data_IF_348848473088
#
_entry.id   IF_348848473088
#
_cell.length_a   1.000
_cell.length_b   1.000
_cell.length_c   1.000
_cell.angle_alpha   90.00
_cell.angle_beta   90.00
_cell.angle_gamma   90.00
#
_symmetry.space_group_name_H-M   'P 1'
#
loop_
_entity.id
_entity.type
_entity.pdbx_description
1 polymer ?
#
# COMPACT_ATOMS: atom_id res chain seq x y z
N UNK A 1 -2.44 -11.85 -3.11
CA UNK A 1 -1.59 -11.22 -3.75
C UNK A 1 -0.45 -10.50 -3.06
N UNK A 2 1.11 -10.15 -3.74
CA UNK A 2 1.71 -9.30 -3.01
C UNK A 2 1.72 -8.16 -3.88
N UNK A 3 1.37 -6.83 -2.44
CA UNK A 3 1.45 -5.58 -3.09
C UNK A 3 2.10 -4.91 -2.60
N UNK A 4 3.03 -3.96 -3.51
CA UNK A 4 4.16 -3.03 -2.77
C UNK A 4 3.56 -1.42 -3.24
N UNK A 5 3.13 -1.05 -1.84
CA UNK A 5 2.52 0.16 -1.86
C UNK A 5 3.34 1.38 -1.84
N UNK A 6 2.94 2.42 -2.55
CA UNK A 6 3.81 3.73 -2.94
C UNK A 6 5.06 3.27 -3.35
N UNK A 7 5.21 2.93 -4.67
CA UNK A 7 6.08 1.80 -5.01
C UNK A 7 7.44 2.92 -5.97
N UNK A 8 6.70 4.15 -6.51
CA UNK A 8 7.53 4.84 -7.26
C UNK A 8 8.56 4.13 -8.50
N UNK A 9 9.67 4.04 -8.49
CA UNK A 9 10.60 4.01 -9.48
C UNK A 9 10.53 2.08 -9.26
N UNK A 10 10.55 2.09 -7.39
CA UNK A 10 10.55 0.46 -7.43
C UNK A 10 9.53 -0.42 -7.71
N UNK A 11 9.35 -0.78 -9.23
CA UNK A 11 8.73 -1.94 -9.46
C UNK A 11 9.35 -3.35 -9.19
N UNK A 12 8.26 -3.83 -8.76
CA UNK A 12 8.91 -5.45 -8.40
C UNK A 12 7.62 -6.40 -8.91
N UNK A 13 8.67 -7.20 -10.02
CA UNK A 13 7.86 -8.38 -10.72
C UNK A 13 7.14 -9.37 -10.12
N UNK A 14 6.24 -9.90 -10.23
CA UNK A 14 5.37 -10.60 -9.28
C UNK A 14 4.45 -9.59 -8.49
N UNK A 15 4.78 -8.56 -8.03
CA UNK A 15 4.08 -7.74 -7.05
C UNK A 15 2.98 -7.06 -7.65
N UNK A 16 2.06 -6.49 -7.21
CA UNK A 16 1.07 -5.50 -7.92
C UNK A 16 1.61 -3.86 -7.12
N UNK A 17 2.25 -3.26 -8.54
CA UNK A 17 3.08 -2.31 -7.88
C UNK A 17 1.80 -1.26 -8.12
N UNK A 18 1.65 -0.46 -6.97
CA UNK A 18 0.77 0.83 -6.69
C UNK A 18 1.34 2.00 -6.44
N UNK A 19 1.18 3.36 -7.01
CA UNK A 19 1.62 4.63 -6.95
C UNK A 19 0.51 5.61 -6.76
N UNK A 20 0.60 6.52 -6.67
CA UNK A 20 -0.38 7.63 -6.72
C UNK A 20 -0.54 8.39 -8.18
N UNK A 21 0.86 8.37 -9.06
CA UNK A 21 1.01 8.60 -10.18
C UNK A 21 1.77 7.63 -10.77
N UNK A 22 1.57 7.80 -12.21
CA UNK A 22 1.44 7.08 -13.47
C UNK A 22 2.92 7.06 -13.94
N UNK A 23 4.05 7.83 -13.09
CA UNK A 23 5.21 8.12 -13.70
C UNK A 23 6.07 6.97 -14.70
N UNK A 24 5.48 5.84 -13.52
CA UNK A 24 6.46 4.30 -13.50
C UNK A 24 5.98 3.84 -14.07
N UNK A 25 5.60 2.56 -15.07
CA UNK A 25 5.03 1.12 -15.05
C UNK A 25 4.11 0.89 -13.64
N UNK A 26 3.49 1.60 -13.08
CA UNK A 26 2.90 0.88 -12.17
C UNK A 26 1.73 0.24 -12.79
N UNK A 27 0.87 -1.11 -11.91
CA UNK A 27 0.49 -2.06 -12.29
C UNK A 27 -1.64 -0.95 -11.77
N UNK A 28 -1.60 -0.45 -10.57
CA UNK A 28 -2.31 0.68 -9.95
C UNK A 28 -2.30 1.64 -10.02
N UNK A 29 -2.69 3.20 -10.17
CA UNK A 29 -2.75 3.99 -9.87
C UNK A 29 -3.29 4.20 -8.72
N UNK A 30 -3.62 4.65 -7.51
CA UNK A 30 -4.31 4.97 -6.21
C UNK A 30 -3.65 6.18 -5.38
N UNK A 31 -4.61 6.76 -4.64
CA UNK A 31 -4.21 7.52 -3.54
C UNK A 31 -4.04 6.57 -2.43
N UNK A 32 -2.90 6.25 -1.44
CA UNK A 32 -2.92 5.25 -0.09
C UNK A 32 -4.19 6.51 0.65
N UNK A 33 -4.02 7.50 0.78
CA UNK A 33 -5.17 8.45 1.66
C UNK A 33 -6.56 8.22 1.11
N UNK A 34 -6.71 8.14 -0.25
CA UNK A 34 -8.34 7.75 -0.57
C UNK A 34 -8.36 6.36 -0.68
N UNK A 35 -9.74 6.05 -0.08
CA UNK A 35 -10.45 5.11 1.12
C UNK A 35 -11.45 4.76 0.19
N UNK A 36 -11.89 3.12 -0.46
CA UNK A 36 -11.36 2.25 0.18
C UNK A 36 -10.05 1.85 -0.73
N UNK A 37 -9.34 1.25 -0.57
CA UNK A 37 -8.22 1.07 -1.42
C UNK A 37 -8.38 -0.10 -2.23
N UNK A 38 -8.16 -0.27 -3.44
CA UNK A 38 -8.60 -1.16 -4.71
C UNK A 38 -8.25 -2.55 -4.77
N UNK A 39 -8.24 -3.28 -3.49
CA UNK A 39 -8.50 -4.87 -3.09
C UNK A 39 -9.23 -5.08 -2.26
N UNK A 40 -9.57 -6.40 -2.44
CA UNK A 40 -10.50 -7.09 -1.75
C UNK A 40 -10.18 -7.36 -0.35
N UNK A 41 -11.38 -7.29 0.09
CA UNK A 41 -10.61 -7.56 2.48
C UNK A 41 -10.00 -9.25 2.08
N UNK A 42 -8.79 -9.02 2.34
CA UNK A 42 -8.04 -10.64 3.04
C UNK A 42 -7.61 -10.82 1.65
N UNK A 43 -7.20 -10.35 0.68
CA UNK A 43 -6.83 -10.54 -0.33
C UNK A 43 -5.23 -10.87 -0.44
N UNK A 44 -4.76 -9.71 0.14
CA UNK A 44 -3.00 -9.69 0.27
C UNK A 44 -2.29 -10.23 1.05
N UNK A 45 -1.55 -11.25 0.90
CA UNK A 45 -0.69 -11.98 1.57
C UNK A 45 0.43 -11.50 2.17
N UNK A 46 1.56 -10.67 0.73
CA UNK A 46 2.47 -9.46 2.08
C UNK A 46 2.37 -8.66 1.32
N UNK A 47 2.38 -7.41 2.18
CA UNK A 47 2.60 -5.66 1.45
C UNK A 47 3.63 -5.01 2.20
N UNK A 48 4.32 -4.08 1.08
CA UNK A 48 5.39 -3.57 1.05
C UNK A 48 5.05 -2.25 1.11
N UNK A 49 5.78 -1.32 2.49
CA UNK A 49 5.78 0.39 1.99
C UNK A 49 7.32 0.81 2.55
N UNK A 50 7.60 1.00 1.68
CA UNK A 50 9.26 0.92 1.48
C UNK A 50 9.03 2.69 1.51
N UNK A 51 9.32 3.51 2.51
CA UNK A 51 9.52 4.94 2.84
C UNK A 51 8.00 5.74 2.18
N UNK A 52 6.97 4.99 2.64
CA UNK A 52 6.01 6.01 2.02
C UNK A 52 5.02 5.59 3.29
N UNK A 53 4.87 5.15 4.78
CA UNK A 53 4.17 5.56 5.69
C UNK A 53 4.28 6.91 6.45
N UNK A 54 5.49 7.44 6.06
CA UNK A 54 6.02 8.56 6.73
C UNK A 54 5.60 10.02 6.37
N UNK A 55 4.65 9.59 5.27
CA UNK A 55 4.34 10.58 4.21
C UNK A 55 2.90 10.73 4.46
N UNK A 56 2.59 9.64 5.35
CA UNK A 56 0.70 9.29 5.39
C UNK A 56 0.04 9.58 6.61
N UNK A 57 -1.26 10.26 6.28
CA UNK A 57 -1.27 10.82 7.75
C UNK A 57 -0.99 11.72 8.29
N UNK A 58 -0.91 12.78 7.67
CA UNK A 58 -0.57 14.11 8.82
C UNK A 58 -1.60 14.33 9.58
N UNK A 59 -2.93 13.97 8.85
CA UNK A 59 -4.00 14.24 9.76
C UNK A 59 -4.42 12.83 10.77
N UNK A 60 -4.71 12.91 11.61
CA UNK A 60 -5.19 11.37 12.70
C UNK A 60 -6.22 10.10 12.53
N UNK A 61 -6.85 11.17 11.78
CA UNK A 61 -8.20 10.52 10.97
C UNK A 61 -7.83 9.68 9.65
N UNK A 62 -7.20 10.23 8.83
CA UNK A 62 -6.48 9.31 7.85
C UNK A 62 -5.85 8.48 7.71
N UNK A 63 -4.82 8.80 9.06
CA UNK A 63 -3.36 7.90 9.29
C UNK A 63 -4.42 7.00 10.27
N UNK A 64 -5.27 6.74 10.63
CA UNK A 64 -6.33 5.63 11.10
C UNK A 64 -7.00 4.88 10.06
N UNK A 65 -7.30 5.60 8.68
CA UNK A 65 -8.32 5.54 7.99
C UNK A 65 -7.11 4.26 6.80
N UNK A 66 -5.48 4.44 6.99
CA UNK A 66 -4.69 4.06 6.54
C UNK A 66 -4.71 2.88 7.09
N UNK A 67 -4.57 2.76 8.34
CA UNK A 67 -3.98 1.38 9.09
C UNK A 67 -5.23 0.62 9.05
N UNK A 68 -6.60 1.34 9.35
CA UNK A 68 -7.70 0.24 8.99
C UNK A 68 -7.91 -0.54 7.35
N UNK A 69 -7.36 0.03 6.72
CA UNK A 69 -7.02 -0.57 5.39
C UNK A 69 -6.18 -1.51 5.30
N UNK A 70 -5.01 -1.45 5.55
CA UNK A 70 -3.63 -2.46 5.75
C UNK A 70 -4.38 -3.55 6.48
N UNK A 71 -5.28 -3.62 7.54
CA UNK A 71 -5.73 -4.66 8.20
C UNK A 71 -6.79 -4.88 7.51
N UNK A 72 -7.77 -4.44 6.66
CA UNK A 72 -9.03 -5.03 5.68
C UNK A 72 -8.41 -5.59 4.80
N UNK A 73 -7.41 -5.28 4.08
CA UNK A 73 -6.83 -6.07 2.82
C UNK A 73 -5.85 -6.87 3.21
N UNK A 74 -5.03 -7.46 4.07
CA UNK A 74 -4.37 -8.06 4.62
C UNK A 74 -5.07 -9.95 4.59
N UNK A 75 -4.44 -11.15 4.57
CA UNK A 75 -5.15 -12.02 4.63
C UNK A 75 -4.77 -12.52 5.77
N UNK A 76 -5.25 -13.69 6.85
CA UNK A 76 -4.65 -14.34 7.74
C UNK A 76 -3.24 -14.61 7.23
N UNK A 77 -2.19 -14.43 8.36
CA UNK A 77 -0.72 -14.35 8.26
C UNK A 77 -0.39 -13.75 7.58
N UNK A 78 -0.36 -12.84 6.93
CA UNK A 78 -0.08 -11.96 6.07
C UNK A 78 0.73 -11.01 6.57
N UNK A 79 2.01 -10.68 5.71
CA UNK A 79 3.47 -9.83 6.09
C UNK A 79 3.35 -8.74 5.58
N UNK A 80 3.72 -8.12 6.92
CA UNK A 80 3.84 -6.32 6.39
C UNK A 80 5.33 -6.18 6.49
N UNK A 81 6.13 -5.56 5.33
CA UNK A 81 7.38 -5.09 5.64
C UNK A 81 7.68 -3.81 5.42
N UNK A 82 7.68 -2.69 6.26
CA UNK A 82 7.11 -1.59 6.53
C UNK A 82 8.63 -0.65 7.27
N UNK A 83 9.57 -0.20 5.70
CA UNK A 83 10.57 0.12 5.88
C UNK A 83 10.06 1.91 6.10
N UNK A 84 10.89 2.43 7.41
CA UNK A 84 10.69 4.09 7.51
C UNK A 84 12.28 4.52 7.96
N UNK A 85 12.47 5.51 7.67
CA UNK A 85 14.17 6.37 7.77
C UNK A 85 14.17 6.14 9.46
#
# INVERSE_FOLDING_TARGET
>A
MKVNLGCGSKILQGWVNLDKYDVYPVDVVHDLETFPYPFETGSCTEILMNHVLEHLGADADIFNGVVKELHRICANDARLYINVP
#
